data_IF_983546260007
#
_entry.id   IF_983546260007
#
_cell.length_a   1.000
_cell.length_b   1.000
_cell.length_c   1.000
_cell.angle_alpha   90.00
_cell.angle_beta   90.00
_cell.angle_gamma   90.00
#
_symmetry.space_group_name_H-M   'P 1'
#
loop_
_entity.id
_entity.type
_entity.pdbx_description
1 polymer ?
#
# COMPACT_ATOMS: atom_id res chain seq x y z
N UNK A 1 -18.84 0.10 -7.83
CA UNK A 1 -17.47 -0.02 -6.92
C UNK A 1 -18.53 0.62 -5.27
N UNK A 2 -17.55 0.10 -4.51
CA UNK A 2 -18.41 0.80 -3.18
C UNK A 2 -17.82 2.73 -3.15
N UNK A 3 -18.93 3.51 -2.56
CA UNK A 3 -18.64 4.52 -2.95
C UNK A 3 -17.94 5.28 -1.15
N UNK A 4 -16.69 5.39 -0.81
CA UNK A 4 -16.01 5.87 0.30
C UNK A 4 -16.07 6.53 0.36
N UNK A 5 -16.44 7.86 1.40
CA UNK A 5 -15.77 9.23 1.34
C UNK A 5 -14.48 9.50 1.65
N UNK A 6 -14.06 10.34 1.69
CA UNK A 6 -12.72 10.97 1.80
C UNK A 6 -12.28 10.68 2.76
N UNK A 7 -12.27 10.14 3.72
CA UNK A 7 -12.01 9.21 5.32
C UNK A 7 -12.15 8.50 5.60
N UNK A 8 -12.85 7.83 5.04
CA UNK A 8 -12.84 6.36 5.02
C UNK A 8 -12.04 5.78 4.27
N UNK A 9 -11.86 6.76 2.49
CA UNK A 9 -10.95 6.11 1.55
C UNK A 9 -9.31 6.60 2.08
N UNK A 10 -9.08 7.28 2.80
CA UNK A 10 -7.65 7.99 3.35
C UNK A 10 -7.39 7.22 4.90
N UNK A 11 -8.08 6.35 5.21
CA UNK A 11 -8.31 4.97 6.14
C UNK A 11 -7.76 4.01 5.57
N UNK A 12 -8.51 3.45 4.66
CA UNK A 12 -8.50 2.55 3.81
C UNK A 12 -6.96 2.71 2.71
N UNK A 13 -6.81 3.61 2.54
CA UNK A 13 -5.18 3.85 1.78
C UNK A 13 -4.09 3.79 3.27
N UNK A 14 -3.83 4.38 3.57
CA UNK A 14 -3.37 3.70 5.56
C UNK A 14 -2.89 2.55 6.11
N UNK A 15 -4.29 2.05 5.45
CA UNK A 15 -4.18 0.65 6.04
C UNK A 15 -3.66 -0.64 5.32
N UNK A 16 -3.71 0.01 3.33
CA UNK A 16 -2.80 -0.61 2.73
C UNK A 16 -1.55 -0.76 2.68
N UNK A 17 -0.90 0.55 3.22
CA UNK A 17 0.50 1.24 3.16
C UNK A 17 1.04 0.30 4.13
N UNK A 18 0.44 0.57 5.52
CA UNK A 18 0.68 -0.20 7.13
C UNK A 18 0.64 -1.83 6.25
N UNK A 19 0.25 -2.36 5.91
CA UNK A 19 -0.47 -3.90 5.43
C UNK A 19 1.13 -4.56 4.42
N UNK A 20 1.44 -3.68 3.69
CA UNK A 20 2.43 -3.83 2.68
C UNK A 20 3.73 -3.72 3.50
N UNK A 21 3.82 -2.71 4.63
CA UNK A 21 5.09 -2.35 5.39
C UNK A 21 5.20 -3.89 5.86
N UNK A 22 4.08 -4.01 6.66
CA UNK A 22 4.26 -4.71 7.76
C UNK A 22 4.45 -6.56 7.52
N UNK A 23 3.94 -6.70 5.63
CA UNK A 23 4.33 -7.79 5.49
C UNK A 23 5.97 -7.84 4.66
N UNK A 24 6.08 -7.07 4.15
CA UNK A 24 7.74 -6.39 3.91
C UNK A 24 8.47 -6.84 5.22
N UNK A 25 8.22 -6.65 6.29
CA UNK A 25 9.17 -6.64 7.70
C UNK A 25 8.98 -8.34 7.68
N UNK A 26 8.12 -8.70 8.11
CA UNK A 26 7.89 -10.11 8.38
C UNK A 26 9.08 -10.95 7.56
N UNK A 27 8.47 -10.47 6.35
CA UNK A 27 9.69 -11.09 5.03
C UNK A 27 11.00 -10.89 5.28
N UNK A 28 11.50 -9.84 5.73
CA UNK A 28 12.86 -9.43 6.41
C UNK A 28 13.42 -10.16 7.40
N UNK A 29 12.99 -11.02 8.16
CA UNK A 29 12.83 -11.68 9.34
C UNK A 29 13.44 -13.12 9.05
N UNK A 30 12.54 -13.20 7.61
CA UNK A 30 13.17 -14.68 7.22
C UNK A 30 13.62 -14.55 5.89
N UNK A 31 14.14 -13.98 5.15
CA UNK A 31 14.75 -14.06 4.05
C UNK A 31 16.83 -13.88 4.68
N UNK A 32 17.40 -14.79 3.57
CA UNK A 32 18.43 -14.95 4.04
C UNK A 32 19.84 -14.43 2.51
N UNK A 33 19.30 -14.05 1.54
CA UNK A 33 20.44 -13.77 0.83
C UNK A 33 19.89 -12.02 0.74
N UNK A 34 21.38 -11.79 0.64
CA UNK A 34 21.57 -10.01 1.00
C UNK A 34 20.80 -9.54 0.19
N UNK A 35 20.73 -9.48 -1.02
CA UNK A 35 20.22 -9.03 -2.09
C UNK A 35 18.67 -8.90 -1.80
N UNK A 36 17.89 -9.78 -1.69
CA UNK A 36 16.61 -10.13 -1.26
C UNK A 36 16.17 -9.09 0.37
N UNK A 37 17.02 -9.00 1.36
CA UNK A 37 17.21 -8.60 2.42
C UNK A 37 16.95 -6.93 1.91
N UNK A 38 17.84 -6.27 1.13
CA UNK A 38 17.71 -5.26 0.39
C UNK A 38 16.62 -4.65 -0.29
N UNK A 39 16.39 -5.41 -1.31
CA UNK A 39 15.04 -5.29 -1.67
C UNK A 39 13.38 -5.18 -0.55
N UNK A 40 13.61 -5.88 0.27
CA UNK A 40 12.32 -5.61 1.42
C UNK A 40 12.55 -5.32 2.04
N UNK A 41 14.03 -4.44 2.20
CA UNK A 41 14.42 -3.43 3.38
C UNK A 41 13.68 -1.86 2.57
N UNK A 42 14.19 -1.60 1.35
CA UNK A 42 13.81 -0.81 0.56
C UNK A 42 11.88 -0.45 0.36
N UNK A 43 11.23 -1.62 0.38
CA UNK A 43 9.91 -1.64 -0.21
C UNK A 43 9.13 -0.75 1.28
N UNK A 44 9.76 -1.91 2.29
CA UNK A 44 9.30 -1.69 3.52
C UNK A 44 9.36 -0.14 4.05
N UNK A 45 10.10 0.68 3.90
CA UNK A 45 10.58 1.75 3.91
C UNK A 45 10.06 3.30 3.06
N UNK A 46 9.53 2.52 1.68
CA UNK A 46 8.69 3.47 0.84
C UNK A 46 6.92 3.27 1.51
N UNK A 47 6.91 2.09 1.75
CA UNK A 47 5.61 2.21 2.78
C UNK A 47 4.93 2.70 3.72
N UNK A 48 6.14 2.48 4.69
CA UNK A 48 5.96 3.52 5.40
C UNK A 48 5.80 5.01 5.68
N UNK A 49 6.53 5.48 4.06
CA UNK A 49 6.58 6.86 4.14
C UNK A 49 5.26 6.98 3.55
N UNK A 50 4.59 6.45 2.47
CA UNK A 50 3.31 6.68 2.28
C UNK A 50 1.98 6.24 3.35
N UNK A 51 2.58 5.37 4.38
CA UNK A 51 1.73 5.38 5.33
C UNK A 51 1.59 6.74 6.45
N UNK A 52 2.63 7.24 6.88
CA UNK A 52 2.50 8.55 7.18
C UNK A 52 2.19 9.30 6.25
N UNK A 53 2.08 9.84 4.71
CA UNK A 53 1.37 10.81 4.68
C UNK A 53 -0.03 10.68 4.34
N UNK A 54 -0.56 9.42 4.13
CA UNK A 54 -2.11 9.37 4.06
C UNK A 54 -2.44 9.05 5.42
N UNK A 55 -1.81 9.21 7.29
CA UNK A 55 -2.35 9.61 8.37
C UNK A 55 -2.08 11.11 8.33
N UNK A 56 -1.26 11.56 8.23
CA UNK A 56 -1.37 13.20 8.37
C UNK A 56 -2.65 13.48 7.59
N UNK A 57 -2.71 13.20 5.97
CA UNK A 57 -3.87 13.43 5.39
C UNK A 57 -5.32 13.34 5.90
N UNK A 58 -5.28 11.94 7.00
CA UNK A 58 -6.36 11.61 7.68
C UNK A 58 -6.85 12.78 8.37
N UNK A 59 -5.79 12.90 9.47
CA UNK A 59 -5.68 14.10 9.98
C UNK A 59 -6.24 15.37 10.11
N UNK A 60 -5.69 15.72 9.25
CA UNK A 60 -6.06 17.29 8.55
C UNK A 60 -7.42 17.08 7.66
N UNK A 61 -8.22 15.92 7.46
CA UNK A 61 -9.22 16.07 7.17
C UNK A 61 -10.45 15.83 8.20
N UNK A 62 -9.78 15.67 9.34
CA UNK A 62 -10.55 15.26 10.62
C UNK A 62 -10.69 16.58 11.55
N UNK A 63 -9.68 17.45 11.26
CA UNK A 63 -9.15 19.12 11.76
C UNK A 63 -11.01 19.71 12.19
N UNK A 64 -11.56 19.94 12.76
CA UNK A 64 -12.52 20.47 13.38
C UNK A 64 -14.10 19.99 12.69
N UNK A 65 -14.09 18.86 12.36
CA UNK A 65 -15.21 17.79 12.34
C UNK A 65 -15.24 16.49 13.25
N UNK A 66 -16.20 17.18 14.33
CA UNK A 66 -16.40 16.46 15.32
C UNK A 66 -17.30 14.99 15.08
N UNK A 67 -18.18 15.07 13.80
CA UNK A 67 -18.75 14.03 13.72
C UNK A 67 -18.44 12.92 12.88
N UNK A 68 -17.27 13.06 12.32
CA UNK A 68 -16.18 12.56 11.34
C UNK A 68 -15.52 11.31 12.54
N UNK A 69 -15.48 11.76 13.75
CA UNK A 69 -14.60 10.91 14.47
C UNK A 69 -15.16 9.71 15.17
N UNK A 70 -16.30 9.30 14.75
CA UNK A 70 -16.86 8.48 15.15
C UNK A 70 -17.03 7.23 13.91
N UNK A 71 -15.86 6.40 14.36
CA UNK A 71 -16.02 5.15 13.19
C UNK A 71 -16.21 4.02 14.37
N UNK A 72 -17.35 3.38 14.16
CA UNK A 72 -17.90 1.78 14.65
C UNK A 72 -16.73 0.75 14.91
N UNK A 73 -16.31 0.17 15.63
CA UNK A 73 -15.42 -0.88 15.66
C UNK A 73 -15.75 -1.83 14.60
N UNK A 74 -16.98 -2.39 13.61
CA UNK A 74 -17.16 -2.74 12.75
C UNK A 74 -16.90 -1.98 11.63
N UNK A 75 -16.85 -0.87 11.75
CA UNK A 75 -16.26 -0.17 9.92
C UNK A 75 -15.04 -0.17 10.39
N UNK A 76 -14.12 -0.15 11.34
CA UNK A 76 -12.74 -0.24 11.05
C UNK A 76 -12.39 -1.53 10.79
N UNK A 77 -13.03 -2.55 11.12
CA UNK A 77 -12.92 -3.93 10.80
C UNK A 77 -13.02 -4.48 9.51
N UNK A 78 -14.12 -3.54 8.72
CA UNK A 78 -14.34 -3.64 7.55
C UNK A 78 -13.61 -2.84 6.65
N UNK A 79 -12.83 -1.84 6.81
CA UNK A 79 -11.81 -1.19 5.90
C UNK A 79 -10.81 -1.63 6.03
N UNK A 80 -10.20 -1.67 7.50
CA UNK A 80 -8.93 -2.77 7.44
C UNK A 80 -9.03 -4.56 6.62
N UNK A 81 -10.34 -5.05 6.36
CA UNK A 81 -10.56 -6.51 5.23
C UNK A 81 -10.44 -6.02 4.42
N UNK A 82 -11.10 -4.59 3.73
CA UNK A 82 -10.88 -4.40 2.68
C UNK A 82 -9.65 -3.92 1.34
N UNK A 83 -8.63 -3.10 3.02
CA UNK A 83 -7.52 -2.95 2.51
C UNK A 83 -7.01 -4.34 2.27
N UNK A 84 -6.80 -4.97 3.18
CA UNK A 84 -5.90 -6.46 2.97
C UNK A 84 -6.18 -7.25 1.94
N UNK A 85 -7.13 -7.08 0.85
CA UNK A 85 -7.64 -7.61 0.03
C UNK A 85 -6.80 -7.10 -1.00
N UNK A 86 -6.45 -5.69 -1.26
CA UNK A 86 -5.95 -4.66 -1.90
C UNK A 86 -4.39 -5.01 -1.93
N UNK A 87 -3.87 -4.35 -0.75
CA UNK A 87 -2.14 -4.30 -0.62
C UNK A 87 -1.84 -6.01 -0.64
N UNK A 88 -2.01 -6.87 -0.59
CA UNK A 88 -1.82 -8.53 -0.65
C UNK A 88 -2.71 -9.85 -0.44
N UNK A 89 -3.41 -9.62 -1.36
CA UNK A 89 -4.61 -11.24 -1.41
C UNK A 89 -3.63 -12.25 -0.92
N UNK A 90 -3.99 -12.86 0.26
CA UNK A 90 -3.02 -14.29 0.50
C UNK A 90 -1.97 -13.91 1.31
N UNK A 91 -1.37 -12.29 1.59
CA UNK A 91 -0.37 -12.15 2.68
C UNK A 91 1.00 -12.80 2.83
N UNK A 92 1.50 -13.10 4.04
CA UNK A 92 2.68 -13.58 3.35
C UNK A 92 2.91 -14.75 2.88
N UNK A 93 2.35 -15.82 2.51
CA UNK A 93 2.07 -17.13 2.45
C UNK A 93 2.05 -16.96 0.80
N UNK A 94 1.68 -16.07 0.28
CA UNK A 94 1.43 -15.93 -1.39
C UNK A 94 3.10 -14.82 -1.35
N UNK A 95 3.29 -13.80 -0.60
CA UNK A 95 4.83 -13.21 -0.87
C UNK A 95 5.72 -14.30 -0.98
N UNK A 96 5.40 -15.76 -0.50
CA UNK A 96 6.63 -16.47 -0.31
C UNK A 96 6.75 -17.16 -1.44
N UNK A 97 5.64 -17.91 -1.96
CA UNK A 97 5.40 -18.45 -2.99
C UNK A 97 5.51 -19.94 -2.68
N UNK A 98 5.90 -20.70 -3.51
CA UNK A 98 6.20 -22.04 -3.41
C UNK A 98 7.38 -22.33 -3.57
N UNK A 99 8.42 -21.65 -3.90
CA UNK A 99 10.00 -20.84 -3.64
C UNK A 99 10.81 -20.67 -2.48
N UNK A 100 9.77 -19.98 -1.64
CA UNK A 100 9.81 -19.19 -0.21
C UNK A 100 10.56 -17.81 -0.42
N UNK A 101 10.49 -16.58 0.56
CA UNK A 101 11.11 -15.19 0.53
C UNK A 101 12.68 -15.28 0.17
N UNK A 102 13.25 -16.62 -0.64
CA UNK A 102 14.69 -15.94 -1.19
C UNK A 102 14.64 -16.36 -2.42
N UNK A 103 14.06 -16.42 -3.16
CA UNK A 103 13.68 -15.62 -4.69
C UNK A 103 13.64 -14.15 -4.89
N UNK A 104 14.70 -13.79 -5.54
CA UNK A 104 13.62 -12.21 -5.99
C UNK A 104 12.78 -12.00 -6.83
N UNK A 105 13.26 -12.94 -7.92
CA UNK A 105 11.89 -12.94 -8.71
C UNK A 105 10.19 -12.91 -8.06
N UNK A 106 9.97 -13.77 -7.02
CA UNK A 106 8.97 -13.90 -6.57
C UNK A 106 8.46 -12.63 -5.75
N UNK A 107 9.44 -12.23 -4.89
CA UNK A 107 8.84 -10.86 -4.07
C UNK A 107 8.69 -9.33 -5.32
N UNK A 108 9.66 -9.51 -6.40
CA UNK A 108 9.32 -8.64 -7.02
C UNK A 108 7.86 -8.26 -8.04
N UNK A 109 7.82 -9.67 -8.22
CA UNK A 109 6.38 -10.17 -8.93
C UNK A 109 5.15 -9.83 -7.80
N UNK A 110 5.04 -9.93 -6.81
CA UNK A 110 4.29 -9.47 -5.90
C UNK A 110 4.54 -8.30 -5.29
N UNK A 111 5.83 -7.35 -5.24
CA UNK A 111 5.82 -5.87 -5.15
C UNK A 111 4.90 -5.49 -6.79
N UNK A 112 5.43 -6.19 -7.51
CA UNK A 112 4.53 -5.21 -9.03
C UNK A 112 3.21 -5.20 -8.72
N UNK A 113 2.45 -6.58 -8.34
CA UNK A 113 1.14 -6.70 -8.42
C UNK A 113 0.38 -5.27 -7.22
N UNK A 114 1.45 -5.46 -5.92
CA UNK A 114 0.64 -4.39 -5.11
C UNK A 114 0.35 -3.26 -5.29
N UNK A 115 2.19 -2.80 -6.16
CA UNK A 115 2.14 -1.40 -7.13
C UNK A 115 0.70 -1.07 -7.72
N UNK A 116 0.30 -1.93 -8.52
CA UNK A 116 -0.52 -1.86 -9.89
C UNK A 116 -2.20 -2.10 -8.85
N UNK A 117 -2.12 -1.94 -7.60
CA UNK A 117 -3.41 -2.74 -6.75
C UNK A 117 -3.45 -1.04 -5.96
N UNK A 118 -2.53 -0.21 -5.60
CA UNK A 118 -2.31 0.95 -4.91
C UNK A 118 -2.77 2.14 -5.64
N UNK A 119 -1.74 1.62 -7.06
CA UNK A 119 -2.43 2.73 -8.08
C UNK A 119 -3.90 2.62 -8.48
N UNK A 120 -4.31 1.77 -8.60
CA UNK A 120 -5.63 1.71 -9.30
C UNK A 120 -6.57 1.86 -7.98
N UNK A 121 -6.47 1.96 -6.78
CA UNK A 121 -7.24 2.38 -5.60
C UNK A 121 -7.26 4.31 -5.59
N UNK A 122 -5.85 4.76 -5.51
CA UNK A 122 -5.61 5.73 -5.46
C UNK A 122 -6.15 6.52 -6.42
N UNK A 123 -6.24 6.40 -7.92
CA UNK A 123 -7.24 6.68 -8.90
C UNK A 123 -8.33 6.85 -9.08
N UNK A 124 -8.86 5.61 -8.52
CA UNK A 124 -10.34 5.49 -7.59
C UNK A 124 -11.24 6.45 -6.79
N UNK A 125 -10.09 6.61 -5.87
CA UNK A 125 -10.48 7.50 -4.79
C UNK A 125 -10.40 9.16 -5.58
N UNK A 126 -9.29 9.24 -5.99
CA UNK A 126 -8.81 10.84 -6.86
C UNK A 126 -9.86 10.98 -8.14
N UNK A 127 -10.95 10.25 -8.58
CA UNK A 127 -11.78 10.07 -9.12
C UNK A 127 -13.36 10.63 -8.86
N UNK A 128 -13.66 9.76 -7.24
CA UNK A 128 -14.45 9.76 -6.59
C UNK A 128 -14.49 10.76 -5.88
N UNK A 129 -13.21 11.25 -5.31
CA UNK A 129 -13.15 12.52 -4.06
C UNK A 129 -13.57 14.41 -5.05
N UNK A 130 -14.15 15.01 -4.25
CA UNK A 130 -13.92 16.54 -4.44
C UNK A 130 -12.93 17.73 -3.90
N UNK A 131 -12.22 17.07 -3.12
CA UNK A 131 -11.06 17.58 -2.39
C UNK A 131 -10.28 17.95 -3.24
N UNK A 132 -9.69 19.38 -3.43
CA UNK A 132 -8.85 19.41 -4.09
C UNK A 132 -7.34 19.30 -3.77
N UNK A 133 -6.97 19.44 -2.15
CA UNK A 133 -6.14 19.37 -1.49
C UNK A 133 -5.69 17.21 -1.76
N UNK A 134 -6.74 16.83 -1.28
CA UNK A 134 -6.85 15.34 -1.49
C UNK A 134 -5.75 14.91 -2.59
N UNK A 135 -7.19 15.14 -3.62
CA UNK A 135 -6.68 14.86 -5.20
C UNK A 135 -5.18 15.17 -5.24
N UNK A 136 -4.49 16.33 -4.81
CA UNK A 136 -3.44 16.97 -5.44
C UNK A 136 -2.27 15.73 -4.63
N UNK A 137 -2.56 15.71 -2.93
CA UNK A 137 -1.58 14.19 -2.66
C UNK A 137 -1.84 12.88 -3.58
N UNK A 138 -2.88 12.77 -3.44
CA UNK A 138 -2.98 11.25 -4.37
C UNK A 138 -2.74 11.74 -5.80
N UNK A 139 -2.33 12.16 -6.56
CA UNK A 139 -2.18 12.16 -7.95
C UNK A 139 0.13 12.21 -8.16
N UNK A 140 0.42 12.96 -6.46
CA UNK A 140 1.79 13.01 -6.62
C UNK A 140 2.17 11.28 -6.10
N UNK A 141 1.22 10.75 -4.98
CA UNK A 141 1.59 9.51 -5.00
C UNK A 141 1.74 8.65 -5.83
N UNK A 142 0.66 8.30 -7.02
CA UNK A 142 0.25 7.56 -8.14
C UNK A 142 1.59 8.04 -8.97
N UNK A 143 2.34 9.10 -8.91
CA UNK A 143 3.39 9.01 -9.89
C UNK A 143 4.33 8.22 -9.24
N UNK A 144 4.47 8.82 -8.51
CA UNK A 144 5.84 8.00 -7.69
C UNK A 144 5.44 6.10 -7.37
N UNK A 145 4.03 5.98 -7.51
CA UNK A 145 4.40 4.14 -7.59
C UNK A 145 3.87 4.26 -8.77
N UNK A 146 3.94 4.71 -10.28
CA UNK A 146 4.36 4.30 -11.05
C UNK A 146 5.82 4.15 -11.74
N UNK A 147 6.38 5.14 -10.82
CA UNK A 147 8.27 4.72 -10.84
C UNK A 147 8.12 3.88 -10.05
N UNK A 148 8.33 3.53 -9.39
CA UNK A 148 8.69 2.15 -8.04
C UNK A 148 8.24 0.68 -9.31
N UNK A 149 6.77 0.79 -9.78
CA UNK A 149 6.29 -0.37 -10.47
C UNK A 149 7.27 -0.43 -11.48
N UNK A 150 7.64 0.90 -12.27
CA UNK A 150 8.76 0.77 -13.41
C UNK A 150 9.83 0.27 -12.73
N UNK A 151 10.90 0.72 -11.99
CA UNK A 151 11.63 0.35 -11.32
C UNK A 151 11.74 -1.39 -11.09
N UNK A 152 10.78 -1.67 -10.80
CA UNK A 152 10.54 -2.97 -10.05
C UNK A 152 10.34 -4.12 -11.52
N UNK A 153 9.98 -3.39 -12.52
CA UNK A 153 9.22 -4.39 -13.61
C UNK A 153 10.84 -4.54 -14.67
N UNK A 154 11.73 -3.07 -14.69
CA UNK A 154 12.98 -3.24 -15.14
C UNK A 154 13.79 -4.45 -14.18
N UNK A 155 13.94 -4.57 -12.61
CA UNK A 155 14.71 -5.32 -12.23
C UNK A 155 14.03 -7.06 -12.51
N UNK A 156 13.14 -7.22 -12.56
CA UNK A 156 12.16 -8.33 -13.03
C UNK A 156 13.09 -8.96 -14.43
N UNK A 157 13.09 -7.42 -15.53
CA UNK A 157 13.53 -8.01 -16.79
C UNK A 157 15.31 -8.77 -16.89
N UNK A 158 15.96 -7.64 -15.64
CA UNK A 158 17.38 -7.71 -15.90
C UNK A 158 17.75 -9.00 -15.01
N UNK A 159 16.55 -9.53 -14.09
CA UNK A 159 16.93 -10.98 -13.65
C UNK A 159 16.92 -12.36 -14.63
N UNK A 160 16.69 -11.91 -16.20
CA UNK A 160 16.34 -13.40 -17.23
C UNK A 160 15.40 -13.56 -17.25
#
# INVERSE_FOLDING_TARGET
MQNFNDIEALKIATEIERRGADIYARALKIARRAEVRELLKRLYDEELQHAAVFERLGEMALEGNEEAEYYTPEAAMFLAAFAAEIAFPGGLMKLAGDSGLDDPRVILEQAVQAEKNSILFYQEVMAASHNATLKKYLADIVREERSHLMGLLTQIHDLG
#
